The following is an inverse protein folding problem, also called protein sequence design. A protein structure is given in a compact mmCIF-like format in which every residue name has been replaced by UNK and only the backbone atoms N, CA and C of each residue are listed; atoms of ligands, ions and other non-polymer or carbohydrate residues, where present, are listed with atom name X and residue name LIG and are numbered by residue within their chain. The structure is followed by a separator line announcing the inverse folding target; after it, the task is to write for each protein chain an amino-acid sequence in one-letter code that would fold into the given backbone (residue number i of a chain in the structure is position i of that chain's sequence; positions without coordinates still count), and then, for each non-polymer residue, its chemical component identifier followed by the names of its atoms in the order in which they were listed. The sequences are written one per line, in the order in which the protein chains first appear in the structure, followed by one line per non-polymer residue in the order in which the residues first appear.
data_IF_521348357354
#
_entry.id   IF_521348357354
#
_cell.length_a   1.000
_cell.length_b   1.000
_cell.length_c   1.000
_cell.angle_alpha   90.00
_cell.angle_beta   90.00
_cell.angle_gamma   90.00
#
_symmetry.space_group_name_H-M   'P 1'
#
loop_
_entity.id
_entity.type
_entity.pdbx_description
1 polymer ?
#
# COMPACT_ATOMS: atom_id res chain seq x y z
N UNK A 1 -25.57 -5.27 -9.06
CA UNK A 1 -24.58 -6.14 -8.40
C UNK A 1 -24.06 -7.01 -9.50
N UNK A 2 -22.88 -6.87 -9.35
CA UNK A 2 -22.61 -7.48 -10.58
C UNK A 2 -22.64 -9.46 -9.74
N UNK A 3 -22.15 -10.50 -10.32
CA UNK A 3 -21.81 -11.90 -10.13
C UNK A 3 -21.26 -12.03 -8.99
N UNK A 4 -21.44 -13.28 -8.48
CA UNK A 4 -20.09 -13.90 -7.76
C UNK A 4 -19.03 -13.72 -8.11
N UNK A 5 -18.89 -14.38 -9.10
CA UNK A 5 -17.08 -14.71 -9.96
C UNK A 5 -16.96 -13.07 -9.94
N UNK A 6 -17.71 -12.37 -10.58
CA UNK A 6 -16.83 -10.86 -10.44
C UNK A 6 -16.62 -10.31 -9.15
N UNK A 7 -17.47 -10.71 -8.10
CA UNK A 7 -16.99 -10.39 -6.64
C UNK A 7 -15.95 -11.05 -6.08
N UNK A 8 -15.80 -12.38 -6.47
CA UNK A 8 -14.46 -12.91 -5.78
C UNK A 8 -13.22 -12.37 -7.31
N UNK A 9 -13.06 -12.40 -7.82
CA UNK A 9 -12.33 -11.55 -9.19
C UNK A 9 -11.56 -10.25 -7.90
N UNK A 10 -12.35 -9.70 -7.92
CA UNK A 10 -12.49 -8.06 -6.89
C UNK A 10 -11.60 -8.48 -5.84
N UNK A 11 -12.13 -9.41 -4.98
CA UNK A 11 -11.20 -9.89 -3.52
C UNK A 11 -10.03 -10.71 -4.22
N UNK A 12 -10.00 -11.05 -5.04
CA UNK A 12 -7.87 -11.20 -5.80
C UNK A 12 -7.30 -10.44 -6.07
N UNK A 13 -8.00 -9.71 -7.03
CA UNK A 13 -7.51 -8.35 -7.03
C UNK A 13 -6.30 -7.16 -6.39
N UNK A 14 -7.93 -7.58 -4.88
CA UNK A 14 -7.40 -6.64 -3.55
C UNK A 14 -6.25 -7.42 -3.00
N UNK A 15 -5.97 -8.58 -2.90
CA UNK A 15 -5.16 -9.10 -2.39
C UNK A 15 -3.35 -9.05 -3.40
N UNK A 16 -4.06 -8.88 -4.89
CA UNK A 16 -3.12 -8.75 -5.17
C UNK A 16 -2.19 -7.38 -5.07
N UNK A 17 -3.40 -6.39 -5.12
CA UNK A 17 -2.28 -5.27 -5.13
C UNK A 17 -1.85 -5.57 -3.58
N UNK A 18 -2.16 -5.30 -2.83
CA UNK A 18 -1.71 -5.39 -1.33
C UNK A 18 -0.36 -6.10 -0.98
N UNK A 19 -0.20 -7.16 -2.05
CA UNK A 19 1.31 -8.05 -2.17
C UNK A 19 1.87 -7.52 -2.92
N UNK A 20 2.12 -6.75 -4.20
CA UNK A 20 2.66 -6.12 -4.94
C UNK A 20 2.86 -4.57 -4.17
N UNK A 21 2.23 -4.19 -3.73
CA UNK A 21 2.56 -2.97 -2.35
C UNK A 21 3.55 -3.32 -1.59
N UNK A 22 3.13 -4.47 -1.21
CA UNK A 22 3.97 -4.97 0.13
C UNK A 22 5.26 -5.02 -0.99
N UNK A 23 5.91 -5.91 -1.40
CA UNK A 23 7.12 -6.36 -2.59
C UNK A 23 7.72 -4.57 -2.56
N UNK A 24 7.07 -3.64 -3.37
CA UNK A 24 7.42 -1.66 -3.46
C UNK A 24 8.18 -1.58 -1.90
N UNK A 25 7.74 -2.01 -0.78
CA UNK A 25 7.84 -1.37 0.35
C UNK A 25 8.91 -1.97 0.29
N UNK A 26 9.03 -3.14 0.32
CA UNK A 26 10.03 -3.68 1.30
C UNK A 26 11.58 -3.43 0.33
N UNK A 27 11.23 -3.79 -0.55
CA UNK A 27 12.67 -3.62 -1.45
C UNK A 27 12.85 -2.13 -1.47
N UNK A 28 11.93 -1.26 -1.44
CA UNK A 28 12.37 0.44 -0.87
C UNK A 28 13.20 0.28 0.80
N UNK A 29 12.80 -0.73 1.44
CA UNK A 29 13.86 -0.62 2.80
C UNK A 29 14.95 -0.98 2.44
N UNK A 30 15.26 -2.45 1.66
CA UNK A 30 16.44 -2.60 1.34
C UNK A 30 17.12 -1.85 0.81
N UNK A 31 16.65 -0.71 -0.09
CA UNK A 31 17.60 0.17 -1.11
C UNK A 31 18.17 1.15 -0.46
N UNK A 32 17.05 1.83 0.56
CA UNK A 32 16.89 2.52 1.80
C UNK A 32 18.46 2.16 2.68
N UNK A 33 18.52 1.33 3.15
CA UNK A 33 19.53 0.71 4.01
C UNK A 33 20.85 0.76 2.90
N UNK A 34 20.73 0.24 1.79
CA UNK A 34 22.21 0.23 1.19
C UNK A 34 22.22 1.73 0.64
N UNK A 35 21.79 2.71 0.53
CA UNK A 35 22.10 3.97 0.60
C UNK A 35 22.29 4.53 1.04
N UNK A 36 22.40 4.49 2.83
CA UNK A 36 22.26 4.68 4.27
C UNK A 36 24.20 4.20 4.22
N UNK A 37 24.24 2.83 4.16
CA UNK A 37 25.43 1.97 4.21
C UNK A 37 26.90 3.34 3.51
N UNK A 38 26.78 3.81 2.53
CA UNK A 38 27.56 5.01 1.92
C UNK A 38 27.14 5.91 2.86
N UNK A 39 26.48 6.17 3.85
CA UNK A 39 26.68 8.13 4.50
C UNK A 39 27.67 7.03 5.84
N UNK A 40 29.28 8.08 5.64
CA UNK A 40 29.92 7.35 7.00
C UNK A 40 29.41 8.04 8.44
N UNK A 41 29.63 7.40 9.38
CA UNK A 41 28.87 7.07 10.53
C UNK A 41 29.41 8.67 11.47
N UNK A 42 30.58 9.21 10.52
CA UNK A 42 31.09 10.24 11.09
C UNK A 42 30.65 11.54 10.39
N UNK A 43 29.81 11.46 9.40
CA UNK A 43 29.03 12.14 8.58
C UNK A 43 28.73 13.70 9.09
N UNK A 44 29.09 14.46 8.64
CA UNK A 44 27.91 16.06 9.71
C UNK A 44 26.98 15.95 8.12
N UNK A 45 25.56 16.28 8.92
CA UNK A 45 24.76 16.66 7.89
C UNK A 45 24.84 17.69 6.74
N UNK A 46 25.32 18.26 6.36
CA UNK A 46 26.30 19.16 5.78
C UNK A 46 26.86 18.56 3.88
N UNK A 47 27.32 17.20 4.49
CA UNK A 47 27.93 16.21 3.45
C UNK A 47 27.30 15.31 3.36
N UNK A 48 25.84 15.12 3.45
CA UNK A 48 25.13 14.05 3.06
C UNK A 48 24.25 14.58 1.79
N UNK A 49 24.08 15.52 1.51
CA UNK A 49 23.24 16.22 0.15
C UNK A 49 23.58 15.20 -1.03
N UNK A 50 24.63 14.56 -1.64
CA UNK A 50 24.78 13.59 -2.55
C UNK A 50 23.59 12.26 -2.12
N UNK A 51 23.50 11.80 -0.75
CA UNK A 51 22.67 11.03 -0.42
C UNK A 51 21.04 11.56 -0.17
N UNK A 52 21.03 12.32 0.28
CA UNK A 52 19.63 12.84 0.51
C UNK A 52 18.98 13.06 -1.41
N UNK A 53 19.55 13.15 -2.52
CA UNK A 53 19.41 13.66 -3.18
C UNK A 53 18.52 12.04 -4.40
N UNK A 54 20.09 11.50 -3.67
CA UNK A 54 19.37 10.09 -4.28
C UNK A 54 18.53 9.47 -3.52
N UNK A 55 18.20 9.45 -2.38
CA UNK A 55 17.16 8.86 -1.23
C UNK A 55 15.48 9.39 -2.06
N UNK A 56 15.54 10.72 -2.34
CA UNK A 56 14.42 11.52 -2.18
C UNK A 56 14.04 11.07 -4.21
N UNK A 57 15.10 10.61 -4.85
CA UNK A 57 14.63 10.17 -6.54
C UNK A 57 14.03 9.03 -6.10
N UNK A 58 14.98 7.94 -5.40
CA UNK A 58 14.40 6.30 -5.02
C UNK A 58 13.02 6.14 -4.36
N UNK A 59 12.82 7.54 -3.81
CA UNK A 59 11.71 7.33 -2.50
C UNK A 59 10.24 8.12 -3.93
N UNK A 60 10.77 9.13 -4.31
CA UNK A 60 9.53 9.44 -5.50
C UNK A 60 9.12 8.39 -6.48
N UNK A 61 10.34 7.91 -7.05
CA UNK A 61 10.03 7.18 -8.16
C UNK A 61 9.03 6.06 -7.74
N UNK A 62 9.36 5.45 -6.50
CA UNK A 62 8.93 3.99 -6.02
C UNK A 62 7.15 4.56 -5.46
N UNK A 63 6.91 5.79 -4.65
CA UNK A 63 5.87 5.88 -4.77
C UNK A 63 4.85 6.80 -5.85
N UNK A 64 5.38 7.09 -7.13
CA UNK A 64 4.74 6.93 -8.37
C UNK A 64 4.06 5.47 -8.66
N UNK A 65 5.10 4.33 -8.79
CA UNK A 65 4.85 3.30 -8.81
C UNK A 65 3.13 2.30 -7.49
N UNK A 66 3.62 2.92 -6.77
CA UNK A 66 2.75 2.55 -5.73
C UNK A 66 1.07 3.20 -6.67
N UNK A 67 0.96 4.83 -6.73
CA UNK A 67 0.18 5.74 -7.08
C UNK A 67 -0.62 4.64 -8.19
N UNK A 68 0.12 4.57 -9.31
CA UNK A 68 -0.08 4.19 -10.00
C UNK A 68 -0.39 2.48 -10.42
N UNK A 69 0.04 1.96 -9.64
CA UNK A 69 -0.33 0.68 -9.11
C UNK A 69 -1.86 0.69 -8.92
N UNK A 70 -1.97 1.72 -7.77
CA UNK A 70 -3.25 1.93 -7.02
C UNK A 70 -4.59 2.51 -8.02
N UNK A 71 -3.94 3.17 -8.78
CA UNK A 71 -5.18 4.06 -9.35
C UNK A 71 -5.57 2.29 -10.41
N UNK A 72 -4.74 1.86 -11.33
CA UNK A 72 -5.17 0.69 -12.04
C UNK A 72 -5.85 -0.13 -11.18
N UNK A 73 -6.00 -0.43 -9.64
CA UNK A 73 -6.02 -1.30 -8.63
C UNK A 73 -7.59 -1.16 -8.78
N UNK A 74 -7.94 0.72 -8.49
CA UNK A 74 -9.35 1.12 -8.21
C UNK A 74 -9.98 0.89 -9.39
N UNK A 75 -9.75 1.38 -10.65
CA UNK A 75 -10.08 1.10 -12.07
C UNK A 75 -10.54 -0.48 -12.28
N UNK A 76 -10.17 -1.34 -12.07
CA UNK A 76 -10.33 -2.83 -12.10
C UNK A 76 -11.32 -3.04 -10.82
N UNK A 77 -10.93 -3.19 -9.61
CA UNK A 77 -12.06 -3.35 -8.62
C UNK A 77 -13.39 -2.78 -8.65
N UNK A 78 -13.51 -1.45 -8.89
CA UNK A 78 -14.47 -0.27 -9.17
C UNK A 78 -15.84 -1.52 -10.29
N UNK A 79 -14.93 -1.53 -11.80
CA UNK A 79 -15.54 -2.17 -12.64
C UNK A 79 -16.09 -3.46 -12.24
N UNK A 80 -15.16 -4.19 -11.38
CA UNK A 80 -15.91 -6.28 -11.53
C UNK A 80 -16.89 -5.43 -10.21
N UNK A 81 -16.98 -4.55 -9.01
CA UNK A 81 -18.15 -4.32 -7.89
C UNK A 81 -19.46 -3.52 -8.25
N UNK A 82 -19.06 -2.64 -9.38
CA UNK A 82 -20.25 -1.74 -9.82
C UNK A 82 -20.83 -1.66 -11.46
N UNK A 83 -19.77 -2.46 -11.92
CA UNK A 83 -20.00 -2.53 -13.67
C UNK A 83 -19.41 -1.11 -14.43
N UNK A 84 -18.77 -0.17 -13.77
CA UNK A 84 -18.22 1.05 -14.08
C UNK A 84 -17.00 1.00 -13.54
N UNK A 85 -16.33 1.27 -14.26
CA UNK A 85 -14.67 2.21 -13.47
C UNK A 85 -14.76 4.03 -13.94
N UNK A 86 -13.88 4.37 -13.83
CA UNK A 86 -13.56 6.03 -13.42
C UNK A 86 -12.17 5.88 -14.56
N UNK A 87 -12.29 7.42 -15.01
CA UNK A 87 -11.30 7.53 -16.07
C UNK A 87 -9.69 7.45 -15.53
N UNK A 88 -8.78 6.95 -16.22
CA UNK A 88 -7.16 7.59 -15.54
C UNK A 88 -7.62 9.23 -16.10
N UNK A 89 -6.77 10.13 -15.20
CA UNK A 89 -7.12 11.33 -15.10
C UNK A 89 -5.70 11.87 -16.05
N UNK A 90 -4.92 10.98 -16.64
CA UNK A 90 -4.05 11.44 -17.39
C UNK A 90 -4.53 11.04 -18.77
N UNK A 91 -5.17 9.86 -19.10
CA UNK A 91 -5.64 9.60 -19.92
C UNK A 91 -7.30 8.98 -19.87
N UNK A 92 -8.25 10.19 -20.04
CA UNK A 92 -9.51 10.49 -20.15
C UNK A 92 -10.51 9.60 -20.68
N UNK A 93 -9.71 9.35 -22.07
CA UNK A 93 -10.91 8.79 -23.14
C UNK A 93 -9.92 6.75 -23.01
N UNK A 94 -11.06 6.78 -23.42
CA UNK A 94 -12.33 6.57 -24.24
C UNK A 94 -13.15 6.21 -23.15
N UNK A 95 -14.49 6.51 -23.68
CA UNK A 95 -16.00 6.46 -22.51
C UNK A 95 -16.23 5.34 -22.28
N UNK A 96 -15.85 4.12 -23.18
CA UNK A 96 -15.78 2.80 -22.31
C UNK A 96 -14.33 1.96 -23.13
N UNK A 97 -14.64 1.53 -21.39
CA UNK A 97 -12.69 0.43 -21.82
C UNK A 97 -13.61 -1.41 -21.43
N UNK A 98 -12.84 -2.23 -21.75
CA UNK A 98 -12.92 -3.48 -21.30
C UNK A 98 -12.74 -3.83 -20.38
N UNK A 99 -13.22 -4.92 -19.38
CA UNK A 99 -12.67 -5.76 -18.67
C UNK A 99 -11.51 -6.24 -18.36
N UNK A 100 -11.21 -6.58 -19.86
CA UNK A 100 -9.64 -7.32 -20.53
C UNK A 100 -8.72 -6.54 -20.18
N UNK A 101 -9.10 -5.14 -20.80
CA UNK A 101 -8.18 -3.88 -20.63
C UNK A 101 -7.80 -3.41 -19.12
N UNK A 102 -8.83 -3.34 -18.43
CA UNK A 102 -8.46 -3.29 -16.92
C UNK A 102 -7.43 -4.13 -16.33
N UNK A 103 -8.10 -5.72 -16.51
CA UNK A 103 -7.10 -6.69 -16.01
C UNK A 103 -5.43 -6.32 -16.28
N UNK A 104 -5.45 -6.64 -17.92
CA UNK A 104 -3.94 -6.12 -18.65
C UNK A 104 -3.36 -4.73 -17.85
N UNK A 105 -3.77 -3.56 -17.55
CA UNK A 105 -3.41 -2.53 -16.82
C UNK A 105 -2.88 -2.74 -15.28
N UNK A 106 -3.45 -3.40 -14.89
CA UNK A 106 -3.75 -3.72 -13.40
C UNK A 106 -1.93 -4.70 -13.46
N UNK A 107 -2.35 -5.90 -14.42
CA UNK A 107 -1.75 -7.16 -13.94
C UNK A 107 0.00 -6.72 -14.95
N UNK A 108 0.36 -5.95 -15.20
CA UNK A 108 1.63 -4.69 -15.54
C UNK A 108 1.97 -4.42 -14.86
N UNK A 109 1.47 -4.03 -14.03
CA UNK A 109 1.70 -3.02 -12.49
C UNK A 109 2.23 -4.20 -11.57
N UNK A 110 1.19 -5.11 -11.68
CA UNK A 110 1.92 -6.28 -10.65
C UNK A 110 3.03 -6.91 -10.77
N UNK A 111 3.13 -7.61 -12.20
CA UNK A 111 4.12 -8.11 -12.69
C UNK A 111 5.74 -7.53 -12.86
N UNK A 112 5.55 -6.08 -13.05
CA UNK A 112 7.10 -4.81 -13.11
C UNK A 112 7.07 -4.89 -10.97
N UNK A 113 6.75 -5.27 -10.52
CA UNK A 113 7.13 -5.31 -8.71
C UNK A 113 7.99 -6.38 -8.61
N UNK A 114 8.44 -7.83 -9.23
CA UNK A 114 9.14 -8.65 -9.26
C UNK A 114 10.76 -8.31 -9.76
N UNK A 115 10.85 -7.29 -10.66
CA UNK A 115 12.37 -7.05 -11.01
C UNK A 115 12.73 -5.68 -10.08
N UNK A 116 12.53 -5.58 -9.20
CA UNK A 116 13.46 -4.43 -8.24
C UNK A 116 14.39 -3.85 -8.44
N UNK A 117 15.43 -4.16 -9.54
CA UNK A 117 16.69 -3.57 -10.25
C UNK A 117 16.11 -2.74 -10.54
N UNK A 118 16.83 -1.15 -10.60
CA UNK A 118 17.03 0.05 -11.57
C UNK A 118 17.90 -0.08 -12.58
N UNK A 119 17.56 -0.89 -13.60
CA UNK A 119 18.59 -1.12 -14.84
C UNK A 119 17.87 -0.33 -15.74
N UNK A 120 17.46 0.83 -16.10
CA UNK A 120 16.93 1.67 -17.56
C UNK A 120 16.32 1.33 -18.20
N UNK A 121 15.22 1.73 -18.06
CA UNK A 121 14.01 1.85 -18.85
C UNK A 121 14.14 2.95 -19.34
N UNK A 122 14.54 3.00 -20.26
CA UNK A 122 14.53 4.54 -21.46
C UNK A 122 13.72 3.58 -22.42
N UNK A 123 12.46 3.95 -22.52
CA UNK A 123 11.43 3.94 -23.81
C UNK A 123 11.69 4.53 -24.71
N UNK A 124 12.33 4.03 -25.75
CA UNK A 124 12.21 4.48 -27.08
C UNK A 124 11.02 3.80 -28.02
N UNK A 125 9.82 4.62 -28.76
CA UNK A 125 8.92 4.11 -29.75
C UNK A 125 9.11 4.45 -30.63
N UNK A 126 10.11 3.26 -31.26
CA UNK A 126 9.97 2.78 -32.86
C UNK A 126 10.53 1.42 -33.30
N UNK A 127 10.00 0.55 -33.21
CA UNK A 127 9.79 -0.70 -34.25
C UNK A 127 8.49 -1.47 -34.05
N UNK A 128 7.15 -0.50 -34.72
CA UNK A 128 6.48 -1.56 -35.55
C UNK A 128 6.62 -1.20 -37.13
N UNK A 129 7.34 -2.46 -37.59
CA UNK A 129 6.47 -2.69 -38.91
C UNK A 129 7.47 -4.27 -39.64
N UNK A 130 7.05 -4.90 -39.87
CA UNK A 130 7.06 -6.19 -41.09
C UNK A 130 7.75 -7.01 -40.46
N UNK A 131 7.43 -8.55 -40.88
CA UNK A 131 6.69 -9.21 -41.80
C UNK A 131 6.52 -10.17 -41.80
N UNK A 132 5.38 -11.09 -41.91
CA UNK A 132 4.57 -12.14 -42.24
C UNK A 132 5.62 -12.94 -43.17
N UNK A 133 5.37 -14.70 -43.32
CA UNK A 133 5.04 -15.97 -44.26
C UNK A 133 5.26 -16.76 -43.40
N UNK A 134 3.78 -17.73 -44.21
CA UNK A 134 2.96 -18.82 -44.31
C UNK A 134 4.06 -19.73 -43.89
N UNK A 135 4.01 -21.10 -43.42
CA UNK A 135 3.59 -22.40 -43.99
C UNK A 135 2.49 -23.45 -43.47
N UNK A 136 2.04 -24.39 -44.28
CA UNK A 136 1.26 -25.28 -44.21
C UNK A 136 1.09 -26.85 -44.15
N UNK A 137 0.55 -27.77 -42.65
CA UNK A 137 0.01 -28.98 -43.14
C UNK A 137 -1.21 -28.98 -42.06
N UNK A 138 -1.68 -29.69 -43.22
CA UNK A 138 -3.21 -30.78 -42.09
C UNK A 138 -2.93 -32.15 -42.99
N UNK A 139 -3.79 -33.14 -43.02
CA UNK A 139 -4.66 -33.17 -41.40
C UNK A 139 -4.40 -34.42 -40.60
N UNK A 140 -5.32 -34.67 -39.10
CA UNK A 140 -5.68 -36.21 -39.83
C UNK A 140 -7.10 -36.02 -38.93
N UNK A 141 -7.95 -37.25 -38.99
CA UNK A 141 -9.76 -37.35 -38.79
C UNK A 141 -9.25 -38.30 -37.61
N UNK A 142 -10.68 -38.02 -36.58
CA UNK A 142 -10.58 -38.86 -35.97
C UNK A 142 -11.89 -38.17 -34.59
N UNK A 143 -13.13 -38.71 -35.22
CA UNK A 143 -14.45 -39.23 -34.72
C UNK A 143 -14.79 -39.59 -33.60
N UNK A 144 -15.79 -38.80 -33.10
CA UNK A 144 -16.38 -38.94 -31.78
C UNK A 144 -16.04 -39.31 -30.20
N UNK A 145 -17.15 -39.21 -29.24
CA UNK A 145 -18.96 -38.68 -29.23
C UNK A 145 -19.14 -37.22 -28.39
N UNK A 146 -20.51 -37.30 -28.50
CA UNK A 146 -21.56 -36.20 -28.26
C UNK A 146 -21.82 -36.74 -26.50
N UNK A 147 -21.21 -35.34 -26.43
CA UNK A 147 -21.28 -34.60 -24.68
C UNK A 147 -22.57 -33.80 -24.77
N UNK A 148 -23.39 -34.08 -23.88
CA UNK A 148 -24.41 -32.91 -23.77
C UNK A 148 -24.43 -31.68 -24.09
N UNK A 149 -25.20 -30.80 -23.87
CA UNK A 149 -24.84 -29.52 -24.30
C UNK A 149 -24.54 -28.68 -22.71
N UNK A 150 -23.32 -28.03 -22.26
CA UNK A 150 -23.06 -26.91 -21.61
C UNK A 150 -24.46 -26.31 -21.57
N UNK A 151 -24.18 -25.23 -20.78
CA UNK A 151 -24.90 -24.29 -20.51
C UNK A 151 -24.83 -23.16 -21.20
N UNK A 152 -24.18 -22.72 -22.54
CA UNK A 152 -23.96 -21.43 -22.89
C UNK A 152 -24.25 -20.65 -21.60
N UNK A 153 -23.35 -20.14 -20.76
CA UNK A 153 -23.30 -18.61 -20.43
C UNK A 153 -23.94 -17.70 -21.09
N UNK A 154 -24.79 -17.09 -20.98
CA UNK A 154 -24.95 -15.74 -21.92
C UNK A 154 -24.09 -14.62 -22.02
N UNK A 155 -23.03 -14.88 -22.91
CA UNK A 155 -22.25 -14.11 -23.25
C UNK A 155 -22.86 -12.73 -23.72
N UNK A 156 -23.64 -11.91 -23.50
CA UNK A 156 -24.27 -10.44 -23.69
C UNK A 156 -23.24 -9.67 -24.09
N UNK A 157 -23.03 -9.59 -25.38
CA UNK A 157 -21.89 -8.85 -25.96
C UNK A 157 -21.59 -7.27 -25.63
N UNK A 158 -22.78 -6.93 -24.62
CA UNK A 158 -22.78 -5.79 -24.09
C UNK A 158 -21.81 -5.65 -22.60
N UNK A 159 -21.77 -7.00 -22.15
CA UNK A 159 -21.42 -7.08 -20.53
C UNK A 159 -19.44 -7.23 -20.61
N UNK A 160 -18.70 -6.92 -21.89
CA UNK A 160 -17.69 -6.25 -22.14
C UNK A 160 -17.14 -4.45 -22.15
N UNK A 161 -18.01 -3.93 -22.31
CA UNK A 161 -18.22 -2.61 -22.48
C UNK A 161 -18.61 -1.92 -20.66
N UNK A 162 -17.74 -1.88 -20.27
CA UNK A 162 -17.44 -0.96 -18.99
C UNK A 162 -17.36 0.56 -18.82
N UNK A 163 -18.51 1.45 -18.86
CA UNK A 163 -18.49 2.99 -18.51
C UNK A 163 -17.53 3.08 -17.65
N UNK A 164 -16.71 4.52 -18.23
CA UNK A 164 -15.96 5.15 -17.71
C UNK A 164 -16.84 6.33 -16.87
N UNK A 165 -16.41 6.65 -15.72
CA UNK A 165 -17.15 7.54 -15.16
C UNK A 165 -15.81 8.74 -14.88
N UNK A 166 -15.87 10.48 -14.85
CA UNK A 166 -15.04 11.08 -14.41
C UNK A 166 -15.44 11.37 -13.23
N UNK A 167 -14.19 11.58 -12.34
CA UNK A 167 -14.22 11.89 -10.90
C UNK A 167 -13.94 13.35 -10.94
N UNK A 168 -14.01 14.79 -10.40
CA UNK A 168 -14.30 15.88 -10.41
C UNK A 168 -12.92 15.85 -9.77
N UNK A 169 -12.06 16.86 -9.76
CA UNK A 169 -10.83 17.42 -9.70
C UNK A 169 -9.95 16.61 -9.70
N UNK A 170 -9.72 15.25 -9.73
CA UNK A 170 -9.09 14.37 -9.60
C UNK A 170 -7.71 14.59 -10.06
N UNK A 171 -7.25 14.72 -10.98
CA UNK A 171 -5.44 15.57 -11.95
C UNK A 171 -5.03 16.64 -10.67
N UNK A 172 -5.86 17.34 -10.66
CA UNK A 172 -5.21 18.90 -9.60
C UNK A 172 -4.69 17.98 -8.26
N UNK A 173 -6.00 17.30 -7.80
CA UNK A 173 -5.72 16.63 -6.32
C UNK A 173 -4.37 15.72 -6.48
N UNK A 174 -4.12 15.09 -7.31
CA UNK A 174 -2.91 13.65 -7.28
C UNK A 174 -1.70 14.93 -7.29
N UNK A 175 -1.44 16.23 -8.65
CA UNK A 175 -0.97 16.83 -8.71
C UNK A 175 -0.38 17.37 -7.23
N UNK A 176 -1.31 17.97 -6.51
CA UNK A 176 -1.58 18.87 -5.27
C UNK A 176 -0.92 17.76 -4.13
N UNK A 177 -1.07 16.31 -4.49
CA UNK A 177 -0.38 15.44 -2.95
C UNK A 177 0.61 15.15 -3.55
N UNK A 178 0.91 14.72 -5.37
CA UNK A 178 2.53 14.79 -5.58
C UNK A 178 3.26 15.96 -4.63
N UNK A 179 3.03 17.10 -4.92
CA UNK A 179 4.02 18.35 -4.63
C UNK A 179 4.10 18.08 -2.92
N UNK A 180 3.10 17.87 -2.66
CA UNK A 180 3.01 17.72 -0.67
C UNK A 180 3.79 16.78 -0.34
N UNK A 181 3.75 15.50 -0.96
CA UNK A 181 4.24 14.19 -0.82
C UNK A 181 6.28 14.80 -1.26
N UNK A 182 6.23 15.45 -2.21
CA UNK A 182 7.41 15.47 -2.45
C UNK A 182 8.93 16.80 -1.64
N UNK A 183 8.02 17.85 -0.88
CA UNK A 183 7.86 18.50 0.19
C UNK A 183 8.60 17.88 1.86
N UNK A 184 7.38 16.57 2.17
CA UNK A 184 7.40 16.11 3.06
C UNK A 184 8.70 14.70 3.24
N UNK A 185 8.90 14.39 1.79
CA UNK A 185 9.94 13.56 1.56
C UNK A 185 11.39 14.51 1.96
N UNK A 186 11.51 15.57 1.42
CA UNK A 186 12.96 16.47 1.37
C UNK A 186 13.21 16.26 3.20
N UNK A 187 12.13 16.87 3.67
CA UNK A 187 12.29 17.01 4.92
C UNK A 187 12.36 15.82 6.00
N UNK A 188 11.53 14.80 5.58
CA UNK A 188 11.51 13.77 6.69
C UNK A 188 12.94 12.75 6.78
N UNK A 189 13.54 12.82 5.52
CA UNK A 189 14.39 11.89 5.09
C UNK A 189 15.66 12.89 5.50
N UNK A 190 16.13 14.59 5.71
CA UNK A 190 16.54 14.87 6.02
C UNK A 190 17.10 15.02 7.53
N UNK A 191 15.82 14.89 8.44
CA UNK A 191 15.52 15.07 9.77
C UNK A 191 15.76 13.77 10.28
N UNK A 192 15.47 12.77 9.72
CA UNK A 192 15.08 11.52 10.43
C UNK A 192 17.04 10.49 9.92
N UNK A 193 17.13 10.40 8.73
CA UNK A 193 18.59 10.44 8.41
C UNK A 193 19.81 11.35 9.37
N UNK A 194 20.17 12.33 8.06
CA UNK A 194 21.63 13.00 8.46
C UNK A 194 21.81 13.79 10.01
N UNK A 195 20.34 14.67 9.54
CA UNK A 195 20.27 15.39 10.76
C UNK A 195 20.26 14.48 12.25
N UNK A 196 19.43 13.61 11.98
CA UNK A 196 18.93 12.63 13.31
C UNK A 196 20.57 11.94 13.71
N UNK A 197 21.52 11.40 12.73
CA UNK A 197 22.67 11.42 13.06
C UNK A 197 23.51 12.13 13.41
N UNK A 198 23.53 13.07 13.21
CA UNK A 198 24.44 14.41 13.77
C UNK A 198 24.09 14.50 15.66
N UNK A 199 22.77 14.71 15.36
CA UNK A 199 22.18 14.88 16.79
C UNK A 199 22.60 13.71 17.66
N UNK A 200 22.52 12.69 17.56
CA UNK A 200 22.83 11.32 18.19
C UNK A 200 24.15 11.45 18.10
N UNK A 201 25.31 11.73 16.85
CA UNK A 201 27.21 11.46 17.59
C UNK A 201 27.57 12.55 18.25
N UNK A 202 27.08 13.97 17.58
CA UNK A 202 26.92 15.51 19.21
C UNK A 202 27.17 14.74 20.98
N UNK A 203 25.54 13.58 20.78
CA UNK A 203 25.75 13.27 22.06
C UNK A 203 26.40 12.60 22.98
N UNK A 204 27.56 11.86 21.98
CA UNK A 204 28.50 10.93 22.54
C UNK A 204 29.43 11.43 23.61
N UNK A 205 30.06 10.71 24.65
CA UNK A 205 30.90 10.95 25.45
C UNK A 205 31.77 10.50 25.13
N UNK A 206 32.75 11.52 24.70
CA UNK A 206 34.22 11.51 23.75
C UNK A 206 35.03 10.93 24.78
N UNK A 207 35.16 11.31 26.23
CA UNK A 207 35.93 10.89 27.61
C UNK A 207 35.95 9.30 27.17
N UNK A 208 35.38 8.57 27.16
CA UNK A 208 35.40 6.90 27.35
C UNK A 208 36.23 6.34 26.24
N UNK A 209 36.32 5.22 26.60
CA UNK A 209 37.35 4.51 25.18
C UNK A 209 37.30 4.61 24.40
N UNK A 210 38.20 4.56 22.71
CA UNK A 210 37.60 4.78 22.03
C UNK A 210 36.58 3.92 21.31
N UNK A 211 37.13 2.66 21.24
CA UNK A 211 36.45 1.04 21.41
C UNK A 211 34.84 1.83 21.64
N UNK A 212 34.24 2.30 22.94
CA UNK A 212 32.62 2.58 23.09
C UNK A 212 32.35 3.58 22.60
N UNK A 213 33.20 4.99 22.15
CA UNK A 213 32.97 5.75 21.19
C UNK A 213 33.00 5.03 20.00
N UNK A 214 33.31 4.65 19.40
CA UNK A 214 33.24 3.88 17.72
C UNK A 214 31.77 3.04 18.01
N UNK A 215 31.66 1.99 18.87
CA UNK A 215 30.62 1.14 18.92
C UNK A 215 29.38 2.10 19.09
N UNK A 216 29.39 3.48 20.53
CA UNK A 216 28.44 4.08 19.68
C UNK A 216 28.15 4.91 18.66
N UNK A 217 28.78 5.22 18.00
CA UNK A 217 28.83 6.17 16.67
C UNK A 217 27.89 4.62 15.98
N UNK A 218 27.92 3.50 15.53
CA UNK A 218 27.68 2.77 15.14
C UNK A 218 26.43 2.31 15.38
N UNK A 219 25.93 2.56 16.36
CA UNK A 219 24.92 1.59 17.06
C UNK A 219 23.71 3.68 16.62
N UNK A 220 23.88 4.55 16.65
CA UNK A 220 23.38 5.60 16.33
C UNK A 220 23.17 5.69 14.47
N UNK A 221 24.29 5.59 14.09
CA UNK A 221 24.32 5.33 12.63
C UNK A 221 23.48 3.86 12.44
N UNK A 222 23.09 3.05 12.71
CA UNK A 222 22.15 1.96 12.49
C UNK A 222 21.00 1.98 12.80
N UNK A 223 20.73 3.06 13.99
CA UNK A 223 18.97 3.85 14.55
C UNK A 223 19.01 4.69 13.52
N UNK A 224 19.62 5.46 12.68
CA UNK A 224 19.01 6.64 12.08
C UNK A 224 18.78 5.57 10.70
N UNK A 225 19.79 4.78 9.88
CA UNK A 225 19.54 3.92 9.10
C UNK A 225 17.85 3.09 9.28
N UNK A 226 18.04 2.77 10.10
CA UNK A 226 16.81 1.92 10.38
C UNK A 226 15.03 2.64 10.43
N UNK A 227 15.16 4.13 10.92
CA UNK A 227 14.21 4.94 10.97
C UNK A 227 14.06 5.80 9.94
N UNK A 228 14.93 6.40 8.62
CA UNK A 228 15.07 6.52 7.63
C UNK A 228 14.30 5.57 6.67
N UNK A 229 14.86 4.72 6.88
CA UNK A 229 14.38 3.82 5.92
C UNK A 229 12.92 3.25 6.07
N UNK A 230 12.41 2.86 7.58
CA UNK A 230 11.11 3.11 7.80
C UNK A 230 9.85 3.83 7.26
N UNK A 231 10.52 5.46 7.46
CA UNK A 231 9.98 6.70 6.73
C UNK A 231 9.61 6.76 5.20
N UNK A 232 10.65 6.13 4.41
CA UNK A 232 10.86 5.73 3.14
C UNK A 232 10.15 4.77 2.62
N UNK A 233 9.64 3.90 3.24
CA UNK A 233 8.79 2.59 3.37
C UNK A 233 6.88 3.60 3.17
N UNK A 234 7.06 4.17 4.43
CA UNK A 234 5.42 5.05 4.69
C UNK A 234 5.67 5.65 3.91
N UNK A 235 6.77 6.13 3.38
CA UNK A 235 6.15 7.55 1.95
C UNK A 235 5.72 6.61 0.49
N UNK A 236 6.09 5.70 0.49
CA UNK A 236 6.08 5.00 -0.48
C UNK A 236 4.71 4.36 -0.81
N UNK A 237 4.63 3.75 0.28
CA UNK A 237 3.51 2.84 0.56
C UNK A 237 1.78 4.36 0.52
N UNK A 238 2.75 5.33 0.79
CA UNK A 238 1.41 6.63 1.22
C UNK A 238 1.06 7.22 -0.80
N UNK A 239 2.16 6.56 -1.38
CA UNK A 239 1.55 6.55 -3.17
C UNK A 239 0.23 5.83 -3.12
N UNK A 240 0.11 4.73 -2.57
CA UNK A 240 -1.17 3.90 -3.13
C UNK A 240 -1.86 3.98 -2.17
N UNK A 241 -1.92 4.99 -0.65
CA UNK A 241 -3.05 5.07 0.32
C UNK A 241 -3.87 6.29 -0.38
N UNK A 242 -3.28 7.46 -0.96
CA UNK A 242 -3.33 8.48 -0.75
C UNK A 242 -4.15 8.39 -2.03
N UNK A 243 -3.71 7.75 -3.33
CA UNK A 243 -4.64 7.60 -4.57
C UNK A 243 -5.58 6.12 -4.56
N UNK A 244 -5.92 5.87 -3.48
CA UNK A 244 -7.23 5.11 -3.05
C UNK A 244 -8.17 5.87 -2.38
N UNK A 245 -7.68 6.68 -1.78
CA UNK A 245 -8.40 8.23 -0.95
C UNK A 245 -9.02 8.80 -2.13
N UNK A 246 -8.12 9.10 -2.73
CA UNK A 246 -8.64 10.25 -3.28
C UNK A 246 -9.40 10.18 -4.43
N UNK A 247 -9.50 8.67 -4.94
CA UNK A 247 -10.55 8.30 -5.75
C UNK A 247 -11.52 7.94 -4.98
N UNK A 248 -12.02 6.93 -3.87
CA UNK A 248 -12.95 6.97 -2.69
C UNK A 248 -13.79 8.05 -2.27
N UNK A 249 -12.79 9.09 -1.94
CA UNK A 249 -14.20 10.12 -1.29
C UNK A 249 -14.13 10.96 -2.16
N UNK A 250 -13.97 10.81 -3.62
CA UNK A 250 -14.73 11.74 -4.58
C UNK A 250 -16.39 10.90 -5.28
N UNK A 251 -15.70 9.60 -5.41
CA UNK A 251 -16.76 8.52 -5.77
C UNK A 251 -17.81 8.21 -5.39
N UNK A 252 -19.34 8.97 -5.48
CA UNK A 252 -20.61 8.83 -5.66
C UNK A 252 -20.89 6.90 -5.07
N UNK A 253 -20.57 6.23 -6.13
CA UNK A 253 -20.42 4.58 -5.53
C UNK A 253 -19.99 4.03 -4.65
N UNK A 254 -18.74 4.62 -3.99
CA UNK A 254 -18.82 4.34 -2.90
C UNK A 254 -19.41 4.56 -1.62
N UNK A 255 -19.96 3.85 -0.96
CA UNK A 255 -21.32 3.54 0.45
C UNK A 255 -19.96 4.08 1.64
N UNK A 256 -18.86 4.21 1.53
CA UNK A 256 -17.87 3.90 2.58
C UNK A 256 -16.47 3.57 2.37
N UNK A 257 -15.82 2.97 3.78
CA UNK A 257 -14.67 2.72 3.57
C UNK A 257 -14.50 1.76 4.86
N UNK A 258 -13.89 0.84 4.71
CA UNK A 258 -13.17 -0.56 6.28
C UNK A 258 -11.71 0.06 6.14
N UNK A 259 -11.25 -0.19 7.43
CA UNK A 259 -9.81 -0.63 7.32
C UNK A 259 -8.97 -1.83 7.53
N UNK A 260 -8.14 -2.09 7.12
CA UNK A 260 -7.60 -3.32 6.72
C UNK A 260 -6.15 -3.40 6.89
N UNK A 261 -5.83 -4.94 7.86
CA UNK A 261 -4.18 -5.05 7.82
C UNK A 261 -3.59 -5.90 6.50
N UNK A 262 -2.55 -5.41 6.48
CA UNK A 262 -1.94 -6.00 4.88
C UNK A 262 -1.00 -7.42 5.57
N UNK A 263 -0.53 -7.67 7.06
CA UNK A 263 0.12 -8.23 7.72
C UNK A 263 -0.69 -9.66 8.85
N UNK A 264 -2.29 -8.94 8.62
CA UNK A 264 -3.18 -9.92 10.14
C UNK A 264 -2.43 -9.40 11.36
N UNK A 265 -1.67 -8.65 11.38
CA UNK A 265 -1.23 -8.21 12.77
C UNK A 265 -0.94 -6.45 12.74
N UNK A 266 -2.45 -5.88 13.19
CA UNK A 266 -1.84 -4.66 12.91
C UNK A 266 -1.38 -4.18 14.30
N UNK A 267 -0.96 -3.02 14.27
CA UNK A 267 -0.40 -2.67 15.80
C UNK A 267 -1.77 -2.10 16.42
N UNK A 268 -1.99 -1.91 17.67
CA UNK A 268 -2.53 -1.64 18.47
C UNK A 268 -3.66 -0.45 18.12
N UNK A 269 -3.05 0.08 18.13
CA UNK A 269 -3.84 1.97 17.33
C UNK A 269 -4.76 1.34 15.98
N UNK A 270 -4.06 0.48 14.95
CA UNK A 270 -4.73 0.11 13.91
C UNK A 270 -6.17 -1.03 14.00
N UNK A 271 -5.54 -1.68 14.91
CA UNK A 271 -6.52 -2.65 15.38
C UNK A 271 -7.41 -2.22 16.09
N UNK A 272 -7.75 -0.84 16.59
CA UNK A 272 -9.00 0.33 16.73
C UNK A 272 -9.71 -0.11 15.76
N UNK A 273 -9.02 0.82 14.62
CA UNK A 273 -9.61 1.81 13.95
C UNK A 273 -10.35 0.26 13.27
N UNK A 274 -9.65 -0.55 12.68
CA UNK A 274 -9.70 -1.81 12.36
C UNK A 274 -11.25 -2.48 12.72
N UNK A 275 -11.31 -2.21 14.19
CA UNK A 275 -12.77 -2.65 14.98
C UNK A 275 -13.53 -1.68 14.63
N UNK A 276 -13.38 -0.42 13.97
CA UNK A 276 -14.87 0.40 13.96
C UNK A 276 -15.65 -0.62 12.97
N UNK A 277 -15.03 -1.67 11.98
CA UNK A 277 -15.53 -2.16 10.82
C UNK A 277 -15.98 -0.75 9.55
N UNK A 278 -17.68 -1.33 9.36
CA UNK A 278 -18.10 -0.41 8.30
C UNK A 278 -18.13 1.44 8.03
N UNK A 279 -16.97 2.15 8.21
CA UNK A 279 -17.77 3.31 7.89
C UNK A 279 -18.45 4.45 7.14
N UNK A 280 -19.54 3.95 7.77
CA UNK A 280 -20.26 5.14 6.94
C UNK A 280 -20.61 6.42 7.20
N UNK A 281 -19.95 7.13 6.56
CA UNK A 281 -20.40 8.68 6.56
C UNK A 281 -19.21 9.85 6.09
N UNK A 282 -19.76 11.05 5.37
CA UNK A 282 -19.55 12.34 4.88
C UNK A 282 -18.61 12.98 6.37
N UNK A 283 -19.35 12.29 7.82
CA UNK A 283 -18.29 13.10 8.65
C UNK A 283 -16.27 12.92 8.53
N UNK A 284 -16.24 11.98 8.29
CA UNK A 284 -14.47 11.27 7.58
C UNK A 284 -13.78 11.80 5.80
N UNK A 285 -14.70 12.79 5.59
CA UNK A 285 -14.47 13.31 4.66
C UNK A 285 -13.64 14.35 3.56
N UNK A 286 -12.92 14.84 5.13
CA UNK A 286 -12.59 16.35 5.19
C UNK A 286 -11.04 16.05 5.00
N UNK A 287 -10.30 16.58 4.01
CA UNK A 287 -8.92 16.66 4.43
C UNK A 287 -8.01 16.88 5.72
N UNK A 288 -9.19 17.81 6.92
CA UNK A 288 -8.37 18.04 7.78
C UNK A 288 -8.30 16.43 8.91
N UNK A 289 -8.53 15.67 8.65
CA UNK A 289 -8.17 14.22 9.04
C UNK A 289 -7.12 13.57 8.27
N UNK A 290 -6.74 14.19 7.23
CA UNK A 290 -5.56 13.70 6.18
C UNK A 290 -4.00 14.02 6.13
N UNK A 291 -3.73 14.23 7.03
CA UNK A 291 -1.88 14.61 7.54
C UNK A 291 -1.41 15.83 8.25
N UNK A 292 -0.67 15.79 8.83
CA UNK A 292 0.44 16.57 9.49
C UNK A 292 0.13 17.53 9.04
N UNK A 293 0.25 18.85 10.04
CA UNK A 293 0.87 20.38 9.27
C UNK A 293 2.49 20.14 9.30
N UNK A 294 3.42 20.96 8.56
CA UNK A 294 4.68 21.15 8.80
C UNK A 294 5.57 20.83 10.03
N UNK A 295 4.33 22.43 10.99
CA UNK A 295 4.93 22.07 12.37
C UNK A 295 4.62 21.48 13.40
N UNK A 296 3.90 20.55 12.69
CA UNK A 296 3.28 18.93 13.71
C UNK A 296 4.28 17.49 13.55
N UNK A 297 4.84 18.11 12.28
CA UNK A 297 6.37 17.65 12.05
C UNK A 297 7.50 17.48 12.93
N UNK A 298 7.63 18.77 12.90
CA UNK A 298 8.72 19.34 13.96
C UNK A 298 8.04 19.14 15.26
N UNK A 299 6.96 18.89 16.06
CA UNK A 299 6.42 18.81 17.00
C UNK A 299 6.62 17.31 17.67
N UNK A 300 6.02 16.49 16.72
CA UNK A 300 5.97 14.96 16.79
C UNK A 300 4.48 14.57 17.65
N UNK A 301 3.42 15.64 17.33
CA UNK A 301 2.71 15.46 18.18
C UNK A 301 1.33 15.03 17.16
N UNK A 302 0.89 13.90 16.99
CA UNK A 302 0.20 13.19 16.17
C UNK A 302 -1.32 13.29 16.40
N UNK A 303 -1.80 14.19 15.60
CA UNK A 303 -3.50 14.23 15.44
C UNK A 303 -4.15 13.01 14.57
N UNK A 304 -5.16 12.76 15.49
CA UNK A 304 -6.04 11.47 15.51
C UNK A 304 -7.02 11.47 13.89
N UNK A 305 -6.90 10.56 13.67
CA UNK A 305 -7.77 10.39 12.35
C UNK A 305 -7.63 9.26 11.15
N UNK A 306 -6.95 9.35 10.48
CA UNK A 306 -6.14 8.44 9.10
C UNK A 306 -4.90 8.95 8.85
N UNK A 307 -3.79 9.04 9.53
CA UNK A 307 -2.39 9.24 9.60
C UNK A 307 -2.23 7.68 9.70
N UNK A 308 -1.12 7.77 8.46
CA UNK A 308 0.03 6.59 8.64
C UNK A 308 1.28 6.73 9.23
N UNK A 309 1.50 5.81 10.59
CA UNK A 309 2.90 6.25 11.12
C UNK A 309 4.04 5.31 9.89
N UNK A 310 5.13 5.17 10.59
CA UNK A 310 6.52 4.21 10.05
C UNK A 310 6.30 2.98 10.67
N UNK A 311 6.54 1.82 9.53
CA UNK A 311 6.21 0.49 9.61
C UNK A 311 4.76 0.09 9.80
N UNK A 312 4.08 1.03 9.29
CA UNK A 312 2.40 0.62 9.27
C UNK A 312 1.97 -0.18 8.23
N UNK A 313 1.42 -0.97 8.25
CA UNK A 313 0.68 -2.05 7.16
C UNK A 313 -0.60 -1.77 6.92
N UNK A 314 -1.29 -1.17 7.81
CA UNK A 314 -3.15 -0.74 7.56
C UNK A 314 -3.21 -0.01 6.54
N UNK A 315 -4.52 -0.03 5.91
CA UNK A 315 -5.06 0.65 4.58
C UNK A 315 -6.47 0.69 4.91
N UNK A 316 -6.67 1.73 3.52
CA UNK A 316 -8.86 1.95 3.93
C UNK A 316 -9.05 1.22 2.47
N UNK A 317 -9.75 0.07 2.19
CA UNK A 317 -10.28 -0.36 1.58
C UNK A 317 -11.90 0.13 1.20
N UNK A 318 -12.30 0.59 -0.11
CA UNK A 318 -13.33 1.50 -0.74
C UNK A 318 -14.45 -0.05 -0.16
N UNK A 319 -15.66 0.36 0.14
CA UNK A 319 -16.87 -0.48 0.41
C UNK A 319 -18.16 0.15 -1.04
N UNK A 320 -18.18 -0.92 -1.99
CA UNK A 320 -19.04 -0.82 -3.01
C UNK A 320 -20.73 -1.23 -2.71
N UNK A 321 -21.28 -2.28 -2.20
CA UNK A 321 -22.03 -2.80 -1.98
C UNK A 321 -21.87 -3.40 0.27
N UNK A 322 -23.23 -3.65 0.35
CA UNK A 322 -23.16 -4.28 2.05
C UNK A 322 -22.36 -5.83 2.24
N UNK A 323 -23.60 -6.91 1.11
CA UNK A 323 -22.74 -7.59 1.19
C UNK A 323 -21.51 -8.31 0.72
N UNK A 324 -20.35 -6.94 0.29
CA UNK A 324 -18.95 -7.07 0.50
C UNK A 324 -18.41 -6.95 1.61
N UNK A 325 -18.98 -6.17 2.56
CA UNK A 325 -18.66 -7.10 4.04
C UNK A 325 -18.80 -8.55 4.92
N UNK A 326 -19.61 -9.25 4.02
CA UNK A 326 -20.07 -10.66 4.49
C UNK A 326 -18.95 -11.45 3.59
N UNK A 327 -17.75 -11.05 3.09
CA UNK A 327 -16.68 -11.94 2.18
C UNK A 327 -15.56 -12.44 3.56
N UNK A 328 -14.50 -12.92 3.62
CA UNK A 328 -13.61 -13.57 4.58
C UNK A 328 -12.75 -12.41 4.77
N UNK A 329 -12.35 -11.63 3.12
CA UNK A 329 -11.48 -10.85 3.73
C UNK A 329 -11.56 -9.64 4.74
N UNK A 330 -12.72 -9.48 5.35
CA UNK A 330 -13.51 -8.88 6.09
C UNK A 330 -13.10 -9.61 7.79
N UNK A 331 -13.04 -10.51 7.61
CA UNK A 331 -13.23 -11.61 9.63
C UNK A 331 -12.28 -11.23 10.58
N UNK A 332 -11.15 -10.55 10.27
CA UNK A 332 -10.16 -9.56 10.86
C UNK A 332 -11.41 -8.03 11.61
N UNK A 333 -12.23 -7.76 10.86
CA UNK A 333 -13.27 -6.67 11.11
C UNK A 333 -14.07 -7.23 11.98
N UNK A 334 -14.77 -7.88 11.95
CA UNK A 334 -15.60 -8.53 12.64
C UNK A 334 -15.48 -9.30 13.97
N UNK A 335 -14.16 -9.93 14.08
CA UNK A 335 -13.71 -10.25 14.91
C UNK A 335 -13.62 -9.16 16.00
N UNK A 336 -12.69 -7.79 14.96
CA UNK A 336 -12.50 -7.21 16.51
C UNK A 336 -13.10 -5.94 16.75
N UNK A 337 -14.54 -6.13 15.48
CA UNK A 337 -15.77 -5.21 16.06
C UNK A 337 -16.55 -5.68 17.82
N UNK A 338 -16.26 -7.25 17.41
CA UNK A 338 -16.88 -7.71 18.60
C UNK A 338 -16.52 -7.97 19.52
N UNK A 339 -15.11 -7.92 19.56
CA UNK A 339 -13.66 -7.58 20.89
C UNK A 339 -13.75 -6.55 21.40
N UNK A 340 -13.84 -5.60 20.84
CA UNK A 340 -13.88 -4.05 21.08
C UNK A 340 -14.33 -3.58 22.18
N UNK A 341 -15.86 -3.89 22.66
CA UNK A 341 -16.83 -3.81 23.50
C UNK A 341 -15.97 -4.27 25.02
N UNK A 342 -16.17 -5.80 24.21
CA UNK A 342 -16.21 -6.57 25.77
C UNK A 342 -14.52 -5.91 26.41
N UNK A 343 -13.32 -6.00 25.53
CA UNK A 343 -12.27 -5.63 26.31
C UNK A 343 -11.97 -3.73 26.79
N UNK A 344 -12.93 -2.88 26.39
CA UNK A 344 -13.15 -1.58 26.83
C UNK A 344 -14.45 -1.40 27.95
N UNK A 345 -14.96 -2.49 28.48
CA UNK A 345 -16.16 -2.41 29.21
C UNK A 345 -16.07 -1.56 30.13
N UNK A 346 -16.58 -0.39 30.53
CA UNK A 346 -16.74 0.54 31.61
C UNK A 346 -15.72 1.70 31.29
N UNK A 347 -14.07 1.41 30.53
CA UNK A 347 -13.63 2.19 29.51
C UNK A 347 -13.48 3.14 28.99
N UNK A 348 -13.09 4.31 29.00
CA UNK A 348 -13.34 5.37 27.46
C UNK A 348 -12.25 6.19 27.67
N UNK A 349 -12.06 7.07 26.15
CA UNK A 349 -11.03 7.58 25.43
C UNK A 349 -9.24 7.20 25.49
N UNK A 350 -8.68 7.65 26.35
CA UNK A 350 -7.41 7.27 26.66
C UNK A 350 -7.07 5.77 27.14
N UNK A 351 -8.19 5.14 28.02
CA UNK A 351 -8.45 4.14 29.24
C UNK A 351 -8.16 3.11 28.29
N UNK A 352 -9.61 3.17 27.39
CA UNK A 352 -9.69 2.23 26.44
C UNK A 352 -9.19 1.77 25.66
N UNK A 353 -8.02 2.96 24.83
CA UNK A 353 -7.43 2.75 24.27
C UNK A 353 -6.30 1.72 24.55
N UNK A 354 -6.04 2.16 26.03
CA UNK A 354 -5.07 1.74 26.79
C UNK A 354 -4.89 0.40 26.49
N UNK A 355 -6.42 0.01 27.41
CA UNK A 355 -6.86 -1.58 27.71
C UNK A 355 -6.57 -2.63 26.44
N UNK A 356 -7.53 -1.78 25.08
CA UNK A 356 -7.19 -2.56 23.83
C UNK A 356 -5.57 -2.96 23.50
N UNK A 357 -4.54 -1.77 23.33
CA UNK A 357 -3.48 -2.21 23.16
C UNK A 357 -2.73 -2.96 23.92
N UNK A 358 -2.75 -3.18 25.05
CA UNK A 358 -2.70 -4.51 25.99
C UNK A 358 -3.05 -5.65 25.73
N UNK A 359 -4.13 -5.95 25.41
CA UNK A 359 -5.06 -6.91 24.49
C UNK A 359 -4.45 -7.30 23.39
N UNK A 360 -4.23 -6.41 22.78
CA UNK A 360 -3.75 -6.93 21.08
C UNK A 360 -2.07 -7.47 21.02
N UNK A 361 -1.49 -6.78 22.14
CA UNK A 361 -0.04 -7.41 22.30
C UNK A 361 0.13 -8.71 22.77
N UNK A 362 -0.91 -8.78 23.72
CA UNK A 362 -1.43 -10.20 24.21
C UNK A 362 -1.23 -11.32 23.75
N UNK A 363 -2.48 -10.97 22.66
CA UNK A 363 -2.92 -11.74 21.52
C UNK A 363 -1.88 -12.30 20.63
N UNK A 364 -0.97 -11.09 20.07
CA UNK A 364 -0.06 -11.35 19.57
C UNK A 364 1.59 -12.16 19.71
N UNK A 365 1.35 -11.96 21.02
CA UNK A 365 2.40 -12.65 21.45
C UNK A 365 2.23 -14.20 22.04
N UNK A 366 0.92 -14.76 22.00
CA UNK A 366 0.40 -15.72 22.40
C UNK A 366 0.54 -16.57 20.75
N UNK A 367 -0.32 -15.73 19.83
CA UNK A 367 -0.05 -16.27 18.67
C UNK A 367 1.50 -16.53 17.82
N UNK A 368 2.67 -15.74 18.09
CA UNK A 368 3.83 -15.69 17.95
C UNK A 368 4.20 -16.88 18.69
N UNK A 369 4.17 -17.05 19.44
CA UNK A 369 4.50 -18.14 20.68
C UNK A 369 4.23 -19.62 20.41
N UNK A 370 2.97 -19.38 19.88
CA UNK A 370 2.25 -20.60 19.29
C UNK A 370 2.80 -21.61 17.83
N UNK A 371 2.89 -20.36 17.16
CA UNK A 371 3.81 -20.47 16.05
C UNK A 371 5.21 -20.93 16.02
N UNK A 372 5.83 -20.67 16.88
CA UNK A 372 7.40 -21.13 17.22
C UNK A 372 7.62 -22.62 17.77
N UNK A 373 6.74 -22.45 18.07
CA UNK A 373 6.42 -23.98 18.96
C UNK A 373 5.88 -24.97 17.94
N UNK A 374 4.78 -24.63 17.23
CA UNK A 374 4.72 -25.75 16.03
C UNK A 374 5.93 -25.56 14.78
N UNK A 375 6.54 -24.77 14.45
CA UNK A 375 7.72 -25.04 13.64
C UNK A 375 9.17 -25.96 14.51
N UNK A 376 9.06 -25.69 15.43
CA UNK A 376 9.85 -26.37 16.52
C UNK A 376 9.47 -28.19 16.34
N UNK A 377 8.21 -28.65 16.48
CA UNK A 377 7.54 -30.16 16.65
C UNK A 377 7.94 -30.36 15.10
N UNK A 378 7.93 -30.14 13.76
CA UNK A 378 7.72 -29.97 12.57
C UNK A 378 9.57 -30.21 12.53
N UNK A 379 10.84 -29.63 13.13
CA UNK A 379 11.78 -29.90 13.08
C UNK A 379 12.52 -31.02 13.60
N UNK A 380 11.66 -31.19 14.82
CA UNK A 380 11.99 -32.78 15.70
C UNK A 380 11.31 -34.70 14.94
N UNK A 381 10.60 -34.15 14.11
CA UNK A 381 9.71 -35.46 13.62
C UNK A 381 10.28 -35.45 12.03
#
# INVERSE_FOLDING_TARGET
MTSAAKQAEADQASTAFQVALTQIGAGTVEEALKLWQAVPATARAAQSSAWLKRAITMVMTRRRMSRDLARAYYRLVRALRTGTTVADPYHPEPTYVTLETLRREFAALVGDSEDGSLEGSSSDPDRAAASSVEDSTKPRDSESPEEAPAQEADDDPDDDQILVEELPNLREDEERIEREAEEETRLVLELLGPANLDRKTSAIDESKPATDVDKAREEAHQQSGGRQAAAAERLVNNGGRSAVWNHMSKDRRVLGYIRLSRTGTPCGWCAMLISRGFVRSDAYRTQKAAGPTLAQLDSGEYADGDKYHDNCHCYAEPVFSAEQYDSPAYALNRSYAELWPKVTRGLSGKAAVSAWRRFIRQQQRAAAQEARQSTTDVQEA
#
